data_IF_361382625319
#
_entry.id   IF_361382625319
#
_cell.length_a   1.000
_cell.length_b   1.000
_cell.length_c   1.000
_cell.angle_alpha   90.00
_cell.angle_beta   90.00
_cell.angle_gamma   90.00
#
_symmetry.space_group_name_H-M   'P 1'
#
loop_
_entity.id
_entity.type
_entity.pdbx_description
1 polymer ?
#
# COMPACT_ATOMS: atom_id res chain seq x y z
N UNK A 1 24.45 2.34 -10.19
CA UNK A 1 22.97 2.92 -10.45
C UNK A 1 22.21 3.67 -9.14
N UNK A 2 21.52 4.42 -9.29
CA UNK A 2 20.37 4.88 -8.23
C UNK A 2 19.12 4.40 -8.29
N UNK A 3 18.66 3.53 -7.52
CA UNK A 3 17.44 3.13 -7.22
C UNK A 3 16.22 4.18 -7.45
N UNK A 4 15.27 3.60 -7.86
CA UNK A 4 13.68 4.45 -8.64
C UNK A 4 13.11 3.74 -7.85
N UNK A 5 12.10 4.67 -7.50
CA UNK A 5 10.52 4.52 -6.85
C UNK A 5 9.71 3.34 -8.04
N UNK A 6 9.06 2.33 -7.25
CA UNK A 6 7.55 2.27 -8.21
C UNK A 6 6.67 3.37 -7.75
N UNK A 7 5.94 3.85 -8.57
CA UNK A 7 5.07 4.39 -9.20
C UNK A 7 3.28 3.86 -8.72
N UNK A 8 2.71 4.59 -8.71
CA UNK A 8 0.80 4.01 -8.94
C UNK A 8 0.88 4.00 -10.64
N UNK A 9 1.42 4.54 -11.50
CA UNK A 9 1.00 4.45 -12.95
C UNK A 9 1.49 3.37 -13.34
N UNK A 10 3.25 2.63 -12.70
CA UNK A 10 3.65 1.69 -13.07
C UNK A 10 2.96 0.33 -13.20
N UNK A 11 2.13 0.33 -11.63
CA UNK A 11 1.46 -0.40 -11.00
C UNK A 11 0.15 -0.37 -11.95
N UNK A 12 -0.35 0.49 -12.35
CA UNK A 12 -1.76 1.16 -13.19
C UNK A 12 -1.67 0.04 -14.98
N UNK A 13 -0.09 0.26 -15.30
CA UNK A 13 0.34 -0.54 -16.71
C UNK A 13 0.83 -1.98 -16.59
N UNK A 14 0.48 -2.57 -15.64
CA UNK A 14 0.84 -4.19 -14.93
C UNK A 14 -0.35 -5.21 -15.90
N UNK A 15 -0.26 -5.47 -16.76
CA UNK A 15 -0.41 -5.98 -18.39
C UNK A 15 0.15 -7.31 -18.36
N UNK A 16 1.13 -7.63 -17.60
CA UNK A 16 2.42 -9.03 -18.49
C UNK A 16 3.13 -8.64 -17.21
N UNK A 17 3.70 -10.30 -17.23
CA UNK A 17 4.62 -10.54 -16.23
C UNK A 17 5.69 -9.22 -16.17
N UNK A 18 6.38 -9.04 -17.56
CA UNK A 18 7.57 -8.17 -18.21
C UNK A 18 6.82 -6.75 -17.28
N UNK A 19 6.12 -6.07 -17.14
CA UNK A 19 5.88 -4.95 -16.90
C UNK A 19 5.75 -4.65 -15.80
N UNK A 20 5.67 -6.03 -14.47
CA UNK A 20 5.65 -6.18 -13.13
C UNK A 20 7.48 -5.95 -13.38
N UNK A 21 8.07 -6.83 -13.81
CA UNK A 21 9.90 -7.17 -13.73
C UNK A 21 10.45 -5.82 -14.01
N UNK A 22 9.83 -4.57 -14.79
CA UNK A 22 10.23 -3.53 -15.00
C UNK A 22 10.25 -3.01 -14.14
N UNK A 23 9.11 -2.83 -13.28
CA UNK A 23 8.65 -2.35 -12.08
C UNK A 23 9.70 -2.33 -11.03
N UNK A 24 9.74 -4.08 -10.94
CA UNK A 24 10.74 -4.39 -9.88
C UNK A 24 12.27 -4.14 -10.46
N UNK A 25 12.54 -4.09 -11.61
CA UNK A 25 14.02 -3.73 -11.65
C UNK A 25 14.37 -2.25 -11.33
N UNK A 26 13.60 -1.24 -11.07
CA UNK A 26 13.56 -0.12 -10.54
C UNK A 26 14.43 -0.03 -9.28
N UNK A 27 13.90 -1.17 -8.40
CA UNK A 27 14.68 -1.61 -7.07
C UNK A 27 15.61 -2.02 -6.95
N UNK A 28 16.00 -2.32 -8.45
CA UNK A 28 17.13 -3.31 -8.73
C UNK A 28 17.25 -4.62 -8.87
N UNK A 29 15.76 -5.35 -8.51
CA UNK A 29 15.81 -6.85 -9.21
C UNK A 29 16.02 -6.89 -10.51
N UNK A 30 16.74 -8.57 -10.67
CA UNK A 30 17.34 -8.87 -11.32
C UNK A 30 16.72 -9.70 -12.59
N UNK A 31 15.66 -9.97 -13.71
CA UNK A 31 14.94 -10.51 -13.85
C UNK A 31 15.63 -11.98 -14.68
N UNK A 32 15.65 -13.16 -14.28
CA UNK A 32 16.03 -14.11 -14.68
C UNK A 32 15.21 -15.17 -15.40
N UNK A 33 14.73 -14.44 -17.00
CA UNK A 33 13.80 -15.38 -17.79
C UNK A 33 13.55 -16.78 -17.62
N UNK A 34 15.08 -17.33 -18.10
CA UNK A 34 15.30 -18.76 -17.98
C UNK A 34 15.61 -19.68 -16.74
N UNK A 35 15.04 -19.13 -15.67
CA UNK A 35 14.45 -19.70 -14.20
C UNK A 35 12.77 -19.96 -14.48
N UNK A 36 11.77 -19.37 -14.92
CA UNK A 36 10.43 -19.40 -14.74
C UNK A 36 10.34 -20.85 -15.90
N UNK A 37 9.05 -21.13 -15.52
CA UNK A 37 7.95 -21.93 -16.24
C UNK A 37 7.23 -20.83 -16.93
N UNK A 38 6.11 -21.44 -18.15
CA UNK A 38 5.95 -20.29 -19.12
C UNK A 38 4.68 -19.33 -18.68
N UNK A 39 4.33 -19.18 -17.42
CA UNK A 39 3.76 -18.53 -17.11
C UNK A 39 4.22 -17.83 -15.76
N UNK A 40 5.78 -18.22 -15.57
CA UNK A 40 6.30 -17.57 -14.40
C UNK A 40 7.65 -16.77 -14.70
N UNK A 41 7.99 -15.63 -14.12
CA UNK A 41 9.11 -14.97 -14.45
C UNK A 41 9.80 -14.72 -13.06
N UNK A 42 11.25 -15.14 -13.05
CA UNK A 42 11.39 -15.51 -11.48
C UNK A 42 12.70 -13.68 -11.48
N UNK A 43 12.36 -13.13 -10.42
CA UNK A 43 13.51 -11.89 -10.54
C UNK A 43 14.32 -12.25 -8.93
N UNK A 44 15.60 -11.78 -9.17
CA UNK A 44 16.30 -12.47 -8.17
C UNK A 44 16.72 -11.14 -7.52
N UNK A 45 16.57 -11.61 -6.23
CA UNK A 45 16.42 -10.25 -4.36
C UNK A 45 17.71 -10.31 -4.31
N UNK A 46 18.51 -11.69 -4.55
CA UNK A 46 20.15 -11.80 -3.54
C UNK A 46 20.82 -12.74 -4.16
N UNK A 47 21.83 -12.66 -3.84
CA UNK A 47 22.71 -14.11 -4.04
C UNK A 47 22.10 -15.09 -4.28
N UNK A 48 21.00 -15.87 -3.16
CA UNK A 48 20.49 -17.18 -3.21
C UNK A 48 18.89 -17.12 -3.32
N UNK A 49 18.34 -15.57 -3.13
CA UNK A 49 17.44 -15.41 -2.61
C UNK A 49 16.19 -14.90 -4.15
N UNK A 50 15.05 -15.16 -4.27
CA UNK A 50 13.77 -15.02 -6.19
C UNK A 50 12.82 -14.95 -5.08
N UNK A 51 12.16 -13.65 -5.77
CA UNK A 51 10.67 -13.33 -5.97
C UNK A 51 10.22 -14.20 -7.47
N UNK A 52 9.03 -15.16 -7.37
CA UNK A 52 8.67 -15.48 -8.55
C UNK A 52 7.50 -14.71 -8.69
N UNK A 53 7.01 -13.92 -9.99
CA UNK A 53 6.07 -13.31 -10.45
C UNK A 53 5.02 -14.43 -11.32
N UNK A 54 3.82 -14.83 -11.16
CA UNK A 54 2.94 -15.63 -11.45
C UNK A 54 1.79 -15.48 -12.26
N UNK A 55 1.71 -15.62 -13.21
CA UNK A 55 0.31 -15.55 -14.28
C UNK A 55 -0.27 -16.38 -14.20
N UNK A 56 -1.66 -16.56 -13.51
CA UNK A 56 -2.86 -17.64 -12.98
C UNK A 56 -3.37 -17.62 -13.96
N UNK A 57 -3.79 -18.83 -14.08
CA UNK A 57 -4.50 -19.11 -15.40
C UNK A 57 -6.02 -18.58 -15.09
N UNK A 58 -7.06 -18.68 -16.20
CA UNK A 58 -8.90 -18.59 -15.64
C UNK A 58 -9.25 -19.75 -14.47
N UNK A 59 -9.78 -18.91 -13.18
CA UNK A 59 -9.99 -19.72 -12.46
C UNK A 59 -9.46 -19.73 -11.23
N UNK A 60 -7.89 -20.06 -11.79
CA UNK A 60 -6.82 -20.89 -10.49
C UNK A 60 -6.66 -19.34 -9.51
N UNK A 61 -7.04 -19.78 -8.37
CA UNK A 61 -6.59 -18.66 -7.12
C UNK A 61 -5.01 -18.48 -6.69
N UNK A 62 -4.63 -17.13 -6.22
CA UNK A 62 -3.35 -17.02 -5.72
C UNK A 62 -2.63 -18.04 -5.06
N UNK A 63 -4.14 -18.64 -3.61
CA UNK A 63 -3.44 -19.77 -3.13
C UNK A 63 -3.05 -20.75 -3.70
N UNK A 64 -3.36 -21.48 -5.01
CA UNK A 64 -2.58 -22.62 -5.92
C UNK A 64 -1.45 -22.20 -6.13
N UNK A 65 -0.39 -20.97 -6.09
CA UNK A 65 1.17 -20.38 -5.75
C UNK A 65 1.60 -20.20 -4.94
N UNK A 66 1.30 -21.43 -3.93
CA UNK A 66 2.12 -21.02 -2.88
C UNK A 66 3.78 -21.75 -3.00
N UNK A 67 4.45 -20.64 -2.52
CA UNK A 67 6.21 -21.16 -2.56
C UNK A 67 6.36 -22.65 -1.58
N UNK A 68 6.70 -23.45 -2.43
CA UNK A 68 7.31 -24.42 -1.68
C UNK A 68 8.83 -24.78 -1.43
N UNK A 69 9.42 -23.94 -1.69
CA UNK A 69 10.87 -24.16 -1.76
C UNK A 69 11.74 -22.83 -0.88
N UNK A 70 12.72 -23.07 -0.42
CA UNK A 70 13.29 -21.82 0.30
C UNK A 70 14.27 -20.88 -0.28
N UNK A 71 14.43 -20.98 -1.84
CA UNK A 71 15.38 -20.21 -2.35
C UNK A 71 13.80 -19.44 -2.96
N UNK A 72 12.83 -20.16 -3.71
CA UNK A 72 11.94 -19.33 -3.86
C UNK A 72 10.65 -18.89 -2.94
N UNK A 73 10.78 -18.33 -1.50
CA UNK A 73 9.83 -18.57 -0.82
C UNK A 73 8.74 -17.69 -0.93
N UNK A 74 8.91 -16.68 -2.03
CA UNK A 74 8.05 -15.75 -2.14
C UNK A 74 7.74 -15.24 -3.70
N UNK A 75 5.95 -15.91 -3.91
CA UNK A 75 5.58 -15.38 -5.07
C UNK A 75 4.55 -14.17 -5.32
N UNK A 76 4.76 -13.59 -6.25
CA UNK A 76 3.91 -12.60 -6.41
C UNK A 76 2.56 -13.16 -7.37
N UNK A 77 1.39 -13.01 -7.18
CA UNK A 77 0.39 -13.61 -8.44
C UNK A 77 -0.38 -12.72 -9.08
N UNK A 78 -0.53 -12.64 -9.63
CA UNK A 78 -1.25 -11.89 -10.55
C UNK A 78 -2.31 -12.64 -11.41
N UNK A 79 -3.82 -12.98 -10.96
CA UNK A 79 -5.15 -12.88 -11.07
C UNK A 79 -6.17 -12.09 -12.05
N UNK A 80 -6.97 -12.77 -12.44
CA UNK A 80 -7.83 -12.16 -13.29
C UNK A 80 -7.77 -11.49 -14.03
N UNK A 81 -6.88 -11.84 -15.30
CA UNK A 81 -5.93 -10.83 -16.19
C UNK A 81 -5.17 -9.82 -15.15
N UNK A 82 -4.55 -10.26 -14.38
CA UNK A 82 -3.50 -9.11 -14.32
C UNK A 82 -4.51 -7.83 -13.41
N UNK A 83 -5.58 -7.94 -13.35
CA UNK A 83 -6.16 -6.93 -12.12
C UNK A 83 -5.84 -6.86 -11.21
N UNK A 84 -5.91 -8.24 -9.86
CA UNK A 84 -5.40 -8.41 -8.92
C UNK A 84 -4.00 -8.96 -8.30
N UNK A 85 -3.72 -9.20 -7.47
CA UNK A 85 -2.09 -9.19 -6.95
C UNK A 85 -2.18 -9.75 -5.82
N UNK A 86 -1.38 -10.87 -5.79
CA UNK A 86 -1.20 -11.24 -4.20
C UNK A 86 0.45 -11.92 -4.20
N UNK A 87 0.86 -10.91 -3.19
CA UNK A 87 1.95 -11.35 -2.29
C UNK A 87 1.90 -13.13 -1.57
N UNK A 88 2.54 -13.91 -1.54
CA UNK A 88 2.70 -15.31 -1.07
C UNK A 88 3.83 -15.46 -0.53
N UNK A 89 4.39 -15.31 0.61
CA UNK A 89 5.84 -15.59 1.46
C UNK A 89 5.47 -16.75 2.27
N UNK A 90 6.54 -17.99 1.96
CA UNK A 90 6.80 -18.59 3.22
C UNK A 90 7.61 -18.13 4.53
N UNK A 91 6.98 -18.13 5.88
CA UNK A 91 7.46 -18.01 6.80
C UNK A 91 7.96 -19.26 7.67
N UNK A 92 9.18 -19.27 8.50
CA UNK A 92 9.49 -20.14 9.08
C UNK A 92 9.28 -20.04 10.52
N UNK A 93 8.66 -21.01 11.40
CA UNK A 93 7.87 -20.83 12.69
C UNK A 93 9.13 -21.23 13.31
N UNK A 94 9.53 -19.67 13.91
CA UNK A 94 10.47 -19.59 14.92
C UNK A 94 10.05 -20.65 16.36
N UNK A 95 10.85 -20.62 16.88
CA UNK A 95 11.12 -22.00 17.95
C UNK A 95 9.75 -21.89 18.95
N UNK A 96 8.63 -23.32 19.38
CA UNK A 96 8.82 -23.53 20.51
C UNK A 96 7.06 -24.19 20.58
N UNK A 97 6.35 -23.58 19.57
CA UNK A 97 4.80 -24.53 19.24
C UNK A 97 4.34 -24.71 17.95
N UNK A 98 3.98 -26.44 17.64
CA UNK A 98 2.96 -26.49 16.54
C UNK A 98 4.34 -27.45 15.41
N UNK A 99 4.41 -28.75 15.52
CA UNK A 99 4.74 -29.53 14.26
C UNK A 99 4.75 -28.67 13.19
N UNK A 100 5.95 -28.74 12.13
CA UNK A 100 6.64 -28.80 11.18
C UNK A 100 5.63 -27.55 10.37
N UNK A 101 4.45 -27.09 10.57
CA UNK A 101 3.41 -26.50 9.73
C UNK A 101 3.68 -25.40 8.79
N UNK A 102 3.95 -25.44 7.57
CA UNK A 102 4.79 -24.12 6.47
C UNK A 102 3.24 -23.50 6.53
N UNK A 103 3.58 -21.83 7.42
CA UNK A 103 2.91 -21.18 7.53
C UNK A 103 3.05 -20.24 6.09
N UNK A 104 2.29 -19.50 5.59
CA UNK A 104 2.53 -18.50 4.27
C UNK A 104 1.72 -17.02 4.76
N UNK A 105 2.00 -16.30 4.63
CA UNK A 105 1.07 -14.63 4.63
C UNK A 105 1.21 -14.14 3.33
N UNK A 106 0.17 -13.07 3.31
CA UNK A 106 -0.34 -13.23 1.70
C UNK A 106 -0.56 -11.10 2.01
N UNK A 107 -0.52 -10.49 1.57
CA UNK A 107 -0.89 -9.14 0.75
C UNK A 107 -1.73 -9.12 -0.42
N UNK A 108 -3.05 -8.73 -0.91
CA UNK A 108 -3.32 -8.59 -1.70
C UNK A 108 -3.81 -6.92 -1.88
N UNK A 109 -3.76 -6.79 -3.27
CA UNK A 109 -4.08 -5.45 -3.44
C UNK A 109 -4.63 -5.57 -5.55
N UNK A 110 -5.59 -4.47 -5.59
CA UNK A 110 -6.34 -4.55 -7.13
C UNK A 110 -5.50 -3.18 -7.63
N UNK A 111 -5.67 -3.76 -9.04
CA UNK A 111 -4.83 -2.54 -10.00
C UNK A 111 -5.48 -1.17 -10.05
N UNK A 112 -6.84 -1.43 -10.04
CA UNK A 112 -7.68 -0.34 -9.71
C UNK A 112 -7.42 0.52 -8.37
N UNK A 113 -6.83 0.03 -7.49
CA UNK A 113 -6.50 0.50 -6.10
C UNK A 113 -5.60 1.72 -6.76
N UNK A 114 -4.46 1.95 -7.77
CA UNK A 114 -3.81 2.98 -7.66
C UNK A 114 -4.38 4.20 -9.04
N UNK A 115 -5.46 3.95 -9.57
CA UNK A 115 -6.30 4.71 -10.52
C UNK A 115 -6.99 5.47 -9.71
N UNK A 116 -7.09 5.00 -8.43
CA UNK A 116 -8.41 6.10 -7.44
C UNK A 116 -7.40 7.10 -6.70
N UNK A 117 -8.00 8.24 -6.75
CA UNK A 117 -7.29 9.29 -5.33
C UNK A 117 -7.79 9.18 -3.88
N UNK A 118 -7.41 7.50 -3.53
CA UNK A 118 -7.67 6.54 -2.39
C UNK A 118 -5.89 7.15 -1.34
N UNK A 119 -6.10 6.73 -0.35
CA UNK A 119 -5.09 6.85 0.94
C UNK A 119 -4.55 5.05 0.33
N UNK A 120 -5.05 4.08 0.28
CA UNK A 120 -4.74 2.93 0.17
C UNK A 120 -3.46 2.34 -0.56
N UNK A 121 -3.34 2.99 -1.71
CA UNK A 121 -2.35 3.22 -2.65
C UNK A 121 -1.29 3.13 -2.21
N UNK A 122 -0.75 4.30 -1.35
CA UNK A 122 -0.03 4.77 -0.42
C UNK A 122 1.23 3.60 0.55
N UNK A 123 0.07 2.56 0.94
CA UNK A 123 0.19 1.69 1.81
C UNK A 123 0.95 -0.07 1.13
N UNK A 124 0.32 0.31 0.18
CA UNK A 124 1.01 -0.72 -0.88
C UNK A 124 2.21 -0.06 -1.66
N UNK A 125 2.27 1.03 -2.14
CA UNK A 125 2.99 1.58 -2.81
C UNK A 125 4.74 1.23 -1.74
N UNK A 126 4.58 1.79 -0.64
CA UNK A 126 5.35 1.64 0.36
C UNK A 126 5.96 0.15 0.90
N UNK A 127 5.51 -0.04 0.85
CA UNK A 127 5.33 -2.13 0.90
C UNK A 127 6.21 -2.53 -0.56
N UNK A 128 5.98 -2.18 -1.66
CA UNK A 128 6.47 -2.52 -2.76
C UNK A 128 7.83 -1.85 -2.77
N UNK A 129 7.95 -0.68 -2.41
CA UNK A 129 9.07 0.34 -2.64
C UNK A 129 10.08 -0.02 -1.26
N UNK A 130 9.63 -1.09 0.13
CA UNK A 130 10.90 -1.75 0.54
C UNK A 130 12.04 -2.50 0.07
N UNK A 131 11.14 -3.22 -0.84
CA UNK A 131 11.25 -4.59 -1.99
C UNK A 131 12.98 -3.82 -2.34
N UNK A 132 13.91 -4.19 -2.26
CA UNK A 132 15.46 -3.88 -3.15
C UNK A 132 16.28 -5.11 -2.95
N UNK A 133 17.03 -5.26 -4.15
CA UNK A 133 17.82 -6.00 -4.19
C UNK A 133 19.13 -6.09 -3.24
N UNK A 134 19.28 -7.05 -2.47
CA UNK A 134 20.26 -7.18 -1.16
C UNK A 134 19.59 -6.81 0.15
N UNK A 135 17.90 -7.07 0.13
CA UNK A 135 17.29 -6.69 1.39
C UNK A 135 15.87 -7.50 1.44
N UNK A 136 16.54 -8.80 1.26
CA UNK A 136 15.46 -10.45 1.70
C UNK A 136 14.98 -9.99 3.06
N UNK A 137 14.91 -8.89 3.92
CA UNK A 137 14.69 -8.46 5.27
C UNK A 137 13.23 -8.04 4.89
N UNK A 138 13.18 -6.80 3.84
CA UNK A 138 12.01 -6.00 3.54
C UNK A 138 11.01 -7.06 3.13
N UNK A 139 11.10 -8.45 2.92
CA UNK A 139 9.87 -9.46 2.05
C UNK A 139 9.29 -9.74 3.58
N UNK A 140 10.26 -10.37 4.55
CA UNK A 140 9.65 -10.54 6.21
C UNK A 140 9.23 -10.03 6.79
N UNK A 141 9.97 -8.55 7.28
CA UNK A 141 9.49 -7.75 8.29
C UNK A 141 8.69 -6.45 7.39
N UNK A 142 8.85 -6.13 6.34
CA UNK A 142 7.99 -4.69 6.25
C UNK A 142 6.90 -5.22 5.39
N UNK A 143 7.41 -6.01 4.26
CA UNK A 143 6.03 -6.09 3.32
C UNK A 143 4.36 -6.73 4.38
N UNK A 144 4.51 -7.61 5.63
CA UNK A 144 3.30 -8.32 6.05
C UNK A 144 3.41 -6.65 7.33
N UNK A 145 4.25 -6.27 7.88
CA UNK A 145 4.29 -5.45 8.76
C UNK A 145 3.23 -3.88 8.26
N UNK A 146 2.48 -3.46 9.58
CA UNK A 146 1.56 -2.76 9.41
C UNK A 146 1.73 -1.30 10.54
N UNK A 147 3.08 -1.81 11.52
CA UNK A 147 3.40 -1.01 12.48
C UNK A 147 3.87 -0.06 11.86
N UNK A 148 5.11 -0.29 10.97
CA UNK A 148 6.30 0.65 10.64
C UNK A 148 5.10 1.71 9.79
N UNK A 149 3.75 1.24 8.63
CA UNK A 149 3.44 2.51 8.18
C UNK A 149 2.39 3.38 9.14
N UNK A 150 1.81 2.65 10.31
CA UNK A 150 1.51 3.10 11.29
C UNK A 150 2.41 4.40 12.13
N UNK A 151 3.69 3.76 12.28
CA UNK A 151 4.26 4.90 13.19
C UNK A 151 5.31 6.13 12.00
N UNK A 152 5.44 6.18 10.60
CA UNK A 152 4.95 7.35 9.77
C UNK A 152 4.29 8.09 10.06
N UNK A 153 3.10 7.56 9.47
CA UNK A 153 1.87 8.13 9.58
C UNK A 153 1.47 8.80 10.83
N UNK A 154 1.84 8.37 12.03
CA UNK A 154 1.94 9.44 13.29
C UNK A 154 2.99 10.26 13.39
N UNK A 155 4.07 10.23 12.31
CA UNK A 155 5.20 11.14 12.40
C UNK A 155 4.77 12.46 11.30
N UNK A 156 4.68 11.70 10.66
CA UNK A 156 3.62 12.81 9.78
C UNK A 156 2.72 13.36 10.13
N UNK A 157 1.68 12.84 10.83
CA UNK A 157 0.42 13.78 11.44
C UNK A 157 0.76 14.41 12.28
N UNK A 158 2.08 14.54 13.53
CA UNK A 158 2.48 15.15 14.37
C UNK A 158 2.83 16.38 13.79
N UNK A 159 4.18 16.54 13.14
CA UNK A 159 4.33 17.51 11.99
C UNK A 159 3.52 17.83 11.28
N UNK A 160 2.20 17.50 10.55
CA UNK A 160 1.14 18.51 10.07
C UNK A 160 1.00 19.09 11.04
N UNK A 161 0.21 18.46 12.08
CA UNK A 161 -0.52 19.56 13.36
C UNK A 161 0.38 20.83 14.11
N UNK A 162 1.93 20.06 14.21
CA UNK A 162 2.53 21.41 14.55
C UNK A 162 2.60 22.71 13.51
N UNK A 163 2.61 22.26 12.51
CA UNK A 163 3.02 23.20 11.23
C UNK A 163 0.97 23.78 11.01
N UNK A 164 0.27 23.09 11.20
CA UNK A 164 -1.35 23.89 11.38
C UNK A 164 -1.21 24.44 12.47
N UNK A 165 -1.06 24.10 13.69
CA UNK A 165 -1.03 25.25 15.40
C UNK A 165 -0.16 26.24 15.24
N UNK A 166 0.90 26.41 13.89
CA UNK A 166 1.50 27.60 13.84
C UNK A 166 0.85 28.82 12.94
N UNK A 167 0.31 27.79 12.13
CA UNK A 167 -0.94 29.07 10.83
C UNK A 167 -1.98 29.47 11.17
N UNK A 168 -2.97 28.51 11.91
CA UNK A 168 -4.39 29.04 12.27
C UNK A 168 -4.11 30.40 13.07
N UNK A 169 -5.06 31.28 12.66
CA UNK A 169 -5.07 32.39 13.64
C UNK A 169 -6.19 32.86 13.99
N UNK A 170 -6.60 33.68 15.03
CA UNK A 170 -8.07 34.29 15.38
C UNK A 170 -8.68 33.32 16.63
N UNK A 171 -7.44 31.96 17.13
CA UNK A 171 -8.03 31.35 18.25
C UNK A 171 -7.75 32.29 19.50
N UNK A 172 -8.47 32.70 20.81
CA UNK A 172 -8.36 33.11 21.44
C UNK A 172 -7.65 32.12 22.74
N UNK A 173 -5.99 32.29 23.22
CA UNK A 173 -5.26 31.93 23.88
C UNK A 173 -5.40 31.59 25.25
N UNK A 174 -6.85 31.73 25.77
CA UNK A 174 -7.06 32.37 27.28
C UNK A 174 -6.79 31.42 28.44
N UNK A 175 -6.07 30.07 27.57
CA UNK A 175 -5.47 29.00 28.27
C UNK A 175 -4.56 28.40 27.81
N UNK A 176 -3.88 28.98 27.49
CA UNK A 176 -2.52 28.47 26.98
C UNK A 176 -2.72 27.29 25.79
N UNK A 177 -3.59 26.77 25.48
CA UNK A 177 -3.35 25.38 24.70
C UNK A 177 -4.68 25.51 24.15
N UNK A 178 -5.45 26.17 23.97
CA UNK A 178 -6.78 26.87 22.93
C UNK A 178 -6.38 26.55 21.74
N UNK A 179 -5.18 27.01 20.75
CA UNK A 179 -5.30 26.60 19.52
C UNK A 179 -4.58 25.29 19.04
N UNK A 180 -3.61 24.37 20.14
CA UNK A 180 -3.59 23.11 19.89
C UNK A 180 -4.76 22.59 20.01
N UNK A 181 -5.64 22.39 20.99
CA UNK A 181 -6.62 21.58 20.97
C UNK A 181 -7.94 21.89 19.96
N UNK A 182 -8.02 23.22 19.24
CA UNK A 182 -8.78 23.40 18.09
C UNK A 182 -8.73 22.42 17.28
N UNK A 183 -6.98 22.58 16.81
CA UNK A 183 -6.55 21.71 15.69
C UNK A 183 -6.55 20.27 15.60
N UNK A 184 -6.13 19.99 17.13
CA UNK A 184 -6.28 19.02 17.09
C UNK A 184 -7.84 17.87 16.99
N UNK A 185 -8.68 18.79 17.45
CA UNK A 185 -10.02 18.54 16.82
C UNK A 185 -10.46 18.51 16.17
N UNK A 186 -10.30 19.63 15.01
CA UNK A 186 -10.27 19.49 13.80
C UNK A 186 -9.56 18.15 12.75
N UNK A 187 -8.25 18.30 12.90
CA UNK A 187 -7.81 17.11 12.23
C UNK A 187 -8.23 15.68 12.49
N UNK A 188 -8.73 15.56 13.66
CA UNK A 188 -9.61 14.35 14.77
C UNK A 188 -10.88 13.92 13.82
N UNK A 189 -11.90 14.97 13.49
CA UNK A 189 -12.87 15.68 12.66
C UNK A 189 -12.58 14.76 11.06
N UNK A 190 -11.75 15.59 10.60
CA UNK A 190 -10.75 15.20 9.04
C UNK A 190 -10.87 13.80 9.10
N UNK A 191 -10.20 13.11 9.61
CA UNK A 191 -9.47 11.67 10.02
C UNK A 191 -10.81 11.17 9.71
N UNK A 192 -11.95 11.64 10.92
CA UNK A 192 -13.32 10.79 10.95
C UNK A 192 -13.93 10.41 9.36
N UNK A 193 -14.18 11.65 9.26
CA UNK A 193 -15.11 11.80 7.96
C UNK A 193 -14.25 10.98 6.56
N UNK A 194 -12.97 10.89 6.30
CA UNK A 194 -11.89 10.67 5.50
C UNK A 194 -12.38 8.77 5.99
N UNK A 195 -12.52 8.16 6.98
CA UNK A 195 -12.49 6.98 7.37
C UNK A 195 -14.59 6.29 7.37
N UNK A 196 -15.38 7.52 7.37
CA UNK A 196 -16.79 7.03 6.89
C UNK A 196 -16.76 6.80 5.37
N UNK A 197 -16.18 7.73 5.00
CA UNK A 197 -16.15 7.52 3.26
C UNK A 197 -15.52 6.34 2.79
N UNK A 198 -14.01 6.05 2.82
CA UNK A 198 -14.08 5.04 3.02
C UNK A 198 -14.26 3.89 3.20
N UNK A 199 -15.39 3.46 4.40
CA UNK A 199 -16.43 2.78 4.31
C UNK A 199 -17.51 2.47 3.67
N UNK A 200 -17.63 3.47 2.67
CA UNK A 200 -18.83 3.75 2.06
C UNK A 200 -19.99 4.21 2.79
N UNK A 201 -19.89 4.88 3.82
CA UNK A 201 -21.09 5.18 4.53
C UNK A 201 -21.12 6.72 4.52
N UNK A 202 -20.90 7.21 3.52
CA UNK A 202 -21.70 8.48 2.49
C UNK A 202 -22.26 8.21 1.74
N UNK A 203 -23.40 8.33 1.50
CA UNK A 203 -24.09 7.82 0.37
C UNK A 203 -24.08 6.67 -0.42
N UNK A 204 -23.15 5.68 -0.30
CA UNK A 204 -21.96 5.00 -0.76
C UNK A 204 -21.32 5.13 -1.66
N UNK A 205 -20.76 6.45 -1.84
CA UNK A 205 -19.75 7.11 -2.63
C UNK A 205 -18.45 7.40 -2.41
N UNK A 206 -17.38 6.85 -2.78
CA UNK A 206 -15.97 7.17 -2.17
C UNK A 206 -15.82 8.46 -2.67
N UNK A 207 -16.39 9.19 -2.97
CA UNK A 207 -15.60 10.52 -3.66
C UNK A 207 -16.80 11.61 -2.97
N UNK A 208 -17.67 10.92 -2.09
CA UNK A 208 -18.81 11.84 -1.38
C UNK A 208 -17.74 13.84 -1.29
N UNK A 209 -16.92 13.46 -0.35
CA UNK A 209 -16.21 14.85 0.39
C UNK A 209 -15.66 15.75 -0.96
N UNK A 210 -15.02 15.28 -1.86
CA UNK A 210 -14.95 16.20 -3.24
C UNK A 210 -15.91 16.50 -3.86
N UNK A 211 -16.76 15.70 -4.53
CA UNK A 211 -17.95 16.09 -5.02
C UNK A 211 -19.16 16.99 -4.12
N UNK A 212 -19.54 16.61 -2.92
CA UNK A 212 -20.78 17.37 -2.37
C UNK A 212 -20.59 18.71 -1.99
N UNK A 213 -19.24 19.47 -2.03
CA UNK A 213 -18.67 20.96 -2.18
C UNK A 213 -19.27 21.36 -3.29
N UNK A 214 -19.06 20.43 -4.37
CA UNK A 214 -19.91 21.43 -5.73
C UNK A 214 -21.49 21.42 -6.05
N UNK A 215 -21.91 20.07 -5.45
CA UNK A 215 -23.48 20.51 -5.41
C UNK A 215 -24.40 21.22 -4.59
N UNK A 216 -23.51 21.80 -3.36
CA UNK A 216 -24.15 22.96 -2.32
C UNK A 216 -23.74 24.36 -2.51
N UNK A 217 -22.61 24.37 -3.24
CA UNK A 217 -21.81 25.95 -3.73
C UNK A 217 -22.83 26.56 -4.97
N UNK A 218 -23.68 25.58 -5.65
CA UNK A 218 -24.26 25.75 -6.89
C UNK A 218 -26.21 26.28 -6.02
N UNK A 219 -26.62 25.79 -4.98
CA UNK A 219 -27.92 26.10 -4.20
C UNK A 219 -27.96 27.15 -3.48
N UNK A 220 -27.04 28.18 -2.97
CA UNK A 220 -27.76 29.53 -2.49
C UNK A 220 -26.59 30.41 -2.18
N UNK A 221 -27.41 31.57 -1.81
CA UNK A 221 -26.48 32.48 -0.72
C UNK A 221 -25.42 31.82 0.02
N UNK A 222 -24.27 32.81 0.36
CA UNK A 222 -23.50 32.85 1.48
C UNK A 222 -24.13 32.91 2.50
N UNK A 223 -24.09 31.95 3.20
CA UNK A 223 -24.42 31.76 5.08
C UNK A 223 -23.29 32.14 6.19
N UNK A 224 -22.28 32.70 5.76
CA UNK A 224 -21.03 33.04 6.67
C UNK A 224 -20.72 34.37 6.32
N UNK A 225 -21.37 35.32 5.48
CA UNK A 225 -21.24 36.44 5.88
C UNK A 225 -22.70 37.17 6.40
N UNK A 226 -22.49 37.22 7.84
CA UNK A 226 -23.23 38.32 8.45
C UNK A 226 -22.85 39.19 9.82
#
# INVERSE_FOLDING_TARGET
MTLQQITASDIAGWDSLQDIADSFEKRGLKPRPNLGEDNELVLQLGDDEFVVIVNAGPGESATDFKPDNRSRHTNLVATNDFEEFTFLTRMRSWEGQQHGRIKHQKISFSKDQFTRDSGEKNTVLKKLNSIEYGSSAAIYDTLYDTQQVVEEFYEEFEDLRTDLVQEVSGVPDDRGDAKQRYVQVILDRMIFLYFIQEKRLLDRNPNYLHEQPGDVVDDGEDRYEN
#
